data_IF_342627980050
#
_entry.id   IF_342627980050
#
_cell.length_a   1.000
_cell.length_b   1.000
_cell.length_c   1.000
_cell.angle_alpha   90.00
_cell.angle_beta   90.00
_cell.angle_gamma   90.00
#
_symmetry.space_group_name_H-M   'P 1'
#
loop_
_entity.id
_entity.type
_entity.pdbx_description
1 polymer ?
#
# COMPACT_ATOMS: atom_id res chain seq x y z
N UNK A 1 1.92 14.84 -36.16
CA UNK A 1 1.97 14.49 -37.66
C UNK A 1 1.05 14.86 -38.44
N UNK A 2 0.28 14.76 -38.14
CA UNK A 2 -1.16 15.29 -39.30
C UNK A 2 -1.21 16.97 -39.03
N UNK A 3 -0.71 17.73 -38.19
CA UNK A 3 -0.72 19.15 -38.37
C UNK A 3 0.19 19.71 -39.17
N UNK A 4 1.59 18.97 -39.49
CA UNK A 4 2.77 19.41 -40.61
C UNK A 4 1.80 19.06 -41.76
N UNK A 5 1.46 17.41 -41.76
CA UNK A 5 0.56 17.45 -43.38
C UNK A 5 0.23 18.11 -43.83
N UNK A 6 -0.84 18.76 -42.67
CA UNK A 6 -2.05 20.09 -42.74
C UNK A 6 -1.74 21.35 -43.31
N UNK A 7 -0.50 21.51 -42.30
CA UNK A 7 -0.18 22.82 -43.30
C UNK A 7 0.70 22.89 -44.45
N UNK A 8 1.40 21.35 -44.24
CA UNK A 8 2.18 21.63 -46.05
C UNK A 8 1.36 21.43 -47.11
N UNK A 9 -0.34 20.52 -46.89
CA UNK A 9 -1.03 20.60 -48.06
C UNK A 9 -1.90 22.12 -47.87
N UNK A 10 -1.80 22.94 -46.72
CA UNK A 10 -2.47 24.31 -47.14
C UNK A 10 -1.67 25.37 -47.83
N UNK A 11 0.00 25.17 -48.02
CA UNK A 11 0.62 26.04 -48.75
C UNK A 11 0.69 25.08 -50.08
N UNK A 12 0.61 24.08 -50.66
CA UNK A 12 0.35 23.53 -51.94
C UNK A 12 -1.27 24.08 -52.36
N UNK A 13 -1.76 24.27 -51.25
CA UNK A 13 -3.85 24.67 -51.77
C UNK A 13 -2.95 26.27 -52.40
N UNK A 14 -2.41 27.22 -51.51
CA UNK A 14 -2.40 28.66 -51.15
C UNK A 14 -1.24 28.83 -52.86
N UNK A 15 -0.53 28.00 -52.76
CA UNK A 15 0.65 27.96 -54.09
C UNK A 15 -0.21 27.57 -55.32
N UNK A 16 -1.44 26.98 -55.78
CA UNK A 16 -2.11 26.43 -56.75
C UNK A 16 -3.02 27.42 -57.51
N UNK A 17 -2.41 27.48 -58.15
CA UNK A 17 -3.01 28.80 -59.32
C UNK A 17 -4.42 28.21 -60.69
N UNK A 18 -4.44 27.20 -60.87
CA UNK A 18 -5.19 26.25 -61.88
C UNK A 18 -6.36 26.14 -61.04
N UNK A 19 -7.66 26.88 -61.53
CA UNK A 19 -8.88 26.46 -61.24
C UNK A 19 -9.67 25.03 -61.86
N UNK A 20 -8.87 24.31 -62.51
CA UNK A 20 -9.57 23.25 -63.23
C UNK A 20 -9.15 22.03 -62.83
N UNK A 21 -8.55 22.12 -61.92
CA UNK A 21 -7.50 20.84 -61.34
C UNK A 21 -7.50 20.99 -59.38
N UNK A 22 -7.32 19.61 -58.54
CA UNK A 22 -7.16 19.99 -57.58
C UNK A 22 -6.34 19.65 -57.01
N UNK A 23 -5.77 21.04 -56.22
CA UNK A 23 -4.50 21.07 -55.47
C UNK A 23 -3.94 19.96 -54.85
N UNK A 24 -2.37 19.89 -55.05
CA UNK A 24 -1.87 18.67 -54.88
C UNK A 24 -1.55 18.96 -53.18
N UNK A 25 -1.73 17.23 -52.74
CA UNK A 25 -1.38 17.10 -51.33
C UNK A 25 0.17 15.86 -51.28
N UNK A 26 0.39 16.55 -49.91
CA UNK A 26 1.51 15.77 -49.60
C UNK A 26 1.39 14.08 -49.60
N UNK A 27 2.15 13.38 -49.75
CA UNK A 27 2.12 11.98 -49.62
C UNK A 27 2.40 11.47 -48.61
N UNK A 28 1.36 10.31 -48.27
CA UNK A 28 1.61 9.55 -46.68
C UNK A 28 2.73 9.66 -45.94
N UNK A 29 3.83 9.09 -46.42
CA UNK A 29 5.10 9.31 -45.97
C UNK A 29 6.09 10.62 -46.11
N UNK A 30 5.67 11.83 -46.86
CA UNK A 30 6.25 12.38 -46.63
C UNK A 30 6.36 13.54 -45.33
N UNK A 31 6.23 13.47 -44.67
CA UNK A 31 6.21 13.93 -42.72
C UNK A 31 7.61 13.19 -42.78
N UNK A 32 7.46 11.95 -42.99
CA UNK A 32 8.74 10.75 -41.73
C UNK A 32 9.87 11.71 -43.26
N UNK A 33 9.72 11.48 -44.18
CA UNK A 33 10.92 11.86 -45.16
C UNK A 33 11.62 13.25 -44.84
N UNK A 34 10.59 13.89 -44.53
CA UNK A 34 10.83 15.78 -44.28
C UNK A 34 11.57 15.38 -43.05
N UNK A 35 10.88 14.75 -41.69
CA UNK A 35 12.01 14.53 -40.49
C UNK A 35 13.60 14.13 -41.11
N UNK A 36 13.80 13.08 -41.66
CA UNK A 36 14.59 12.22 -42.19
C UNK A 36 15.75 13.81 -42.98
N UNK A 37 15.04 13.90 -43.51
CA UNK A 37 16.00 15.19 -44.51
C UNK A 37 16.22 16.50 -43.56
N UNK A 38 15.25 16.77 -42.64
CA UNK A 38 15.85 17.54 -41.94
C UNK A 38 16.52 17.31 -40.32
N UNK A 39 17.56 16.88 -39.99
CA UNK A 39 17.64 16.06 -38.42
C UNK A 39 17.84 17.89 -37.43
N UNK A 40 17.80 18.53 -38.10
CA UNK A 40 17.96 19.67 -36.91
C UNK A 40 16.50 19.54 -36.25
N UNK A 41 15.57 19.13 -37.04
CA UNK A 41 14.04 18.84 -36.44
C UNK A 41 13.56 17.79 -35.34
N UNK A 42 13.44 18.31 -34.28
CA UNK A 42 13.11 17.32 -33.05
C UNK A 42 11.57 16.77 -32.57
N UNK A 43 11.30 15.44 -32.70
CA UNK A 43 10.04 15.12 -32.41
C UNK A 43 10.00 15.07 -30.60
N UNK A 44 9.31 15.99 -30.22
CA UNK A 44 8.79 15.74 -28.93
C UNK A 44 7.44 16.10 -28.79
N UNK A 45 7.42 14.66 -27.61
CA UNK A 45 5.88 14.70 -27.26
C UNK A 45 5.64 15.23 -25.82
N UNK A 46 4.52 16.36 -26.25
CA UNK A 46 4.08 16.79 -25.12
C UNK A 46 3.32 16.23 -24.46
N UNK A 47 3.18 16.64 -22.98
CA UNK A 47 2.28 15.94 -22.41
C UNK A 47 1.60 17.50 -21.67
N UNK A 48 0.27 16.76 -21.55
CA UNK A 48 -0.63 17.81 -20.74
C UNK A 48 -0.27 17.99 -19.23
N UNK A 49 -0.30 18.96 -18.93
CA UNK A 49 0.10 19.89 -17.75
C UNK A 49 -1.27 20.77 -17.46
N UNK A 50 -1.53 20.61 -16.06
CA UNK A 50 -2.91 21.52 -15.86
C UNK A 50 -2.21 23.29 -16.24
N UNK A 51 -2.95 24.23 -16.90
CA UNK A 51 -3.65 25.45 -17.18
C UNK A 51 -2.57 25.97 -15.81
N UNK A 52 -2.68 25.86 -14.59
CA UNK A 52 -2.23 26.27 -13.02
C UNK A 52 -0.86 25.80 -12.83
N UNK A 53 -0.44 24.65 -13.45
CA UNK A 53 1.01 24.83 -12.88
C UNK A 53 1.93 25.03 -14.51
N UNK A 54 1.27 26.12 -14.94
CA UNK A 54 2.00 26.57 -16.12
C UNK A 54 2.46 28.11 -15.71
N UNK A 55 1.82 28.83 -14.56
CA UNK A 55 1.56 30.14 -14.80
C UNK A 55 2.71 30.43 -13.12
N UNK A 56 3.40 29.54 -12.84
CA UNK A 56 5.13 29.95 -12.23
C UNK A 56 5.45 30.48 -12.77
N UNK A 57 6.08 31.57 -12.39
CA UNK A 57 6.98 32.19 -13.07
C UNK A 57 8.31 32.66 -12.40
N UNK A 58 9.51 32.93 -12.61
CA UNK A 58 10.60 32.72 -12.05
C UNK A 58 10.98 33.72 -10.70
N UNK A 59 10.29 34.57 -11.06
CA UNK A 59 10.23 36.11 -9.95
C UNK A 59 9.20 35.56 -8.90
N UNK A 60 8.15 35.09 -8.76
CA UNK A 60 7.51 34.45 -7.23
C UNK A 60 8.59 33.36 -6.65
N UNK A 61 8.76 32.67 -7.33
CA UNK A 61 9.85 31.48 -7.05
C UNK A 61 11.05 31.66 -6.35
N UNK A 62 11.46 32.96 -6.79
CA UNK A 62 12.75 33.61 -6.50
C UNK A 62 12.44 34.27 -5.15
N UNK A 63 11.41 35.11 -4.91
CA UNK A 63 11.09 35.83 -3.46
C UNK A 63 10.63 34.35 -2.81
N UNK A 64 10.26 33.72 -3.00
CA UNK A 64 9.94 32.55 -2.03
C UNK A 64 11.06 31.88 -1.54
N UNK A 65 11.91 31.51 -2.24
CA UNK A 65 13.23 31.42 -1.58
C UNK A 65 14.02 32.41 -1.21
N UNK A 66 13.76 33.51 -1.41
CA UNK A 66 14.61 34.31 -0.44
C UNK A 66 13.83 34.40 0.49
N UNK A 67 12.66 34.43 0.77
CA UNK A 67 11.83 34.23 1.86
C UNK A 67 12.15 33.35 3.05
N UNK A 68 12.03 32.09 2.39
CA UNK A 68 12.50 30.88 2.64
C UNK A 68 14.16 30.92 3.86
N UNK A 69 15.23 31.71 3.02
CA UNK A 69 16.28 31.98 3.46
C UNK A 69 16.77 32.57 4.36
N UNK A 70 15.80 33.84 4.37
CA UNK A 70 15.86 34.77 5.85
C UNK A 70 15.35 34.24 6.55
N UNK A 71 13.66 33.56 6.53
CA UNK A 71 13.32 32.88 7.56
C UNK A 71 14.33 31.62 8.22
N UNK A 72 15.01 30.68 7.69
CA UNK A 72 15.58 30.25 7.90
C UNK A 72 16.94 30.24 9.11
N UNK A 73 17.64 31.60 8.43
CA UNK A 73 18.44 32.54 9.06
C UNK A 73 18.21 33.23 9.95
N UNK A 74 16.68 33.60 9.98
CA UNK A 74 16.46 34.28 11.13
C UNK A 74 16.50 34.01 12.59
N UNK A 75 15.54 32.64 12.05
CA UNK A 75 14.47 32.09 12.97
C UNK A 75 16.10 30.61 13.80
N UNK A 76 17.42 30.96 13.10
CA UNK A 76 18.81 29.76 13.59
C UNK A 76 17.92 28.31 13.28
N UNK A 77 17.15 27.94 12.07
CA UNK A 77 16.94 26.66 11.90
C UNK A 77 18.14 25.89 11.04
N UNK A 78 17.97 24.84 12.04
CA UNK A 78 19.24 23.81 11.68
C UNK A 78 18.64 23.39 10.68
N UNK A 79 19.59 22.20 9.69
CA UNK A 79 19.34 21.56 8.59
C UNK A 79 18.30 19.79 8.73
N UNK A 80 18.60 19.80 10.29
CA UNK A 80 18.04 18.36 10.38
C UNK A 80 16.48 19.06 11.25
N UNK A 81 16.40 20.07 11.27
CA UNK A 81 14.72 21.09 11.76
C UNK A 81 14.31 21.43 10.47
N UNK A 82 14.63 20.91 9.40
CA UNK A 82 13.87 21.32 8.17
C UNK A 82 12.95 20.43 7.73
N UNK A 83 11.76 20.26 7.98
CA UNK A 83 10.87 19.00 7.88
C UNK A 83 9.61 19.51 6.07
N UNK A 84 9.81 18.77 5.72
CA UNK A 84 8.32 18.59 4.22
C UNK A 84 7.55 17.64 4.75
N UNK A 85 6.36 17.67 4.65
CA UNK A 85 4.88 17.26 4.82
C UNK A 85 4.33 17.25 3.89
N UNK A 86 3.90 16.56 3.27
CA UNK A 86 2.61 15.80 1.77
C UNK A 86 1.52 14.79 2.46
N UNK A 87 0.82 15.07 1.39
CA UNK A 87 -0.78 14.11 1.78
C UNK A 87 -0.39 12.87 0.00
N UNK A 88 -0.51 11.75 0.19
CA UNK A 88 -0.32 10.88 -0.91
C UNK A 88 -1.94 10.13 -0.74
N UNK A 89 -2.79 10.15 -1.89
CA UNK A 89 -3.94 9.59 -2.12
C UNK A 89 -3.88 8.17 -2.48
N UNK A 90 -4.32 6.91 -2.19
CA UNK A 90 -4.38 5.45 -3.22
C UNK A 90 -5.59 5.38 -3.36
N UNK A 91 -5.64 4.58 -4.38
CA UNK A 91 -7.27 4.21 -4.62
C UNK A 91 -6.65 2.67 -4.96
N UNK A 92 -7.42 1.89 -3.61
CA UNK A 92 -7.36 0.94 -3.58
C UNK A 92 -8.18 0.00 -4.45
N UNK A 93 -7.52 -1.38 -5.17
CA UNK A 93 -8.22 -2.31 -5.92
C UNK A 93 -7.53 -1.96 -7.33
N UNK A 94 -6.91 -1.28 -7.65
CA UNK A 94 -6.61 -1.32 -9.01
C UNK A 94 -5.22 -1.47 -9.27
N UNK A 95 -4.83 -3.08 -9.87
CA UNK A 95 -4.04 -3.53 -10.31
C UNK A 95 -3.47 -2.48 -11.37
N UNK A 96 -1.73 -2.65 -12.10
CA UNK A 96 -1.28 -2.16 -13.53
C UNK A 96 -1.98 -3.88 -14.46
N UNK A 97 -1.73 -3.02 -16.01
CA UNK A 97 -1.46 -4.35 -17.05
C UNK A 97 -0.23 -4.75 -16.91
N UNK A 98 -0.40 -6.20 -16.90
CA UNK A 98 1.04 -7.01 -16.57
C UNK A 98 1.34 -7.48 -17.57
N UNK A 99 2.88 -8.07 -18.29
CA UNK A 99 3.36 -8.46 -18.98
C UNK A 99 2.97 -10.67 -18.69
N UNK A 100 2.35 -11.04 -18.83
CA UNK A 100 1.94 -12.60 -18.73
C UNK A 100 2.71 -13.13 -20.28
N UNK A 101 3.47 -14.22 -19.82
CA UNK A 101 4.79 -15.38 -20.70
C UNK A 101 2.86 -16.64 -20.87
N UNK A 102 2.53 -16.90 -21.66
CA UNK A 102 1.29 -18.00 -21.89
C UNK A 102 1.55 -18.77 -23.01
N UNK A 103 1.23 -20.43 -22.90
CA UNK A 103 1.69 -21.60 -24.16
C UNK A 103 0.02 -20.87 -24.71
N UNK A 104 -0.68 -20.54 -24.74
CA UNK A 104 -1.99 -20.39 -25.30
C UNK A 104 -1.89 -19.00 -26.07
N UNK A 105 -1.94 -19.04 -27.32
CA UNK A 105 -1.99 -18.17 -28.11
C UNK A 105 -3.74 -17.34 -28.32
N UNK A 106 -4.21 -17.08 -27.44
CA UNK A 106 -5.78 -16.70 -27.44
C UNK A 106 -6.04 -15.89 -26.20
N UNK A 107 -6.36 -14.74 -27.26
CA UNK A 107 -7.43 -13.58 -26.06
C UNK A 107 -6.95 -13.13 -24.78
N UNK A 108 -6.46 -11.56 -25.26
CA UNK A 108 -6.63 -10.78 -23.76
C UNK A 108 -6.93 -11.32 -22.18
N UNK A 109 -5.39 -11.41 -21.47
CA UNK A 109 -5.32 -11.81 -20.34
C UNK A 109 -6.20 -10.58 -19.19
N UNK A 110 -7.44 -10.81 -18.75
CA UNK A 110 -7.70 -9.52 -18.32
C UNK A 110 -7.37 -10.07 -17.14
N UNK A 111 -6.55 -8.96 -16.12
CA UNK A 111 -6.59 -8.94 -14.32
C UNK A 111 -8.19 -8.59 -14.02
N UNK A 112 -9.29 -9.28 -13.11
CA UNK A 112 -9.83 -8.52 -12.91
C UNK A 112 -9.51 -7.70 -11.48
N UNK A 113 -9.89 -6.50 -12.23
CA UNK A 113 -9.81 -5.27 -11.37
C UNK A 113 -11.29 -5.28 -10.58
N UNK A 114 -11.26 -5.32 -9.58
CA UNK A 114 -12.33 -4.26 -8.65
C UNK A 114 -12.77 -3.01 -8.55
N UNK A 115 -14.17 -2.63 -9.16
CA UNK A 115 -14.65 -1.61 -9.06
C UNK A 115 -14.89 -0.42 -8.07
N UNK A 116 -14.43 -1.54 -6.62
CA UNK A 116 -14.70 -0.48 -5.56
C UNK A 116 -13.95 0.60 -5.62
N UNK A 117 -13.92 1.50 -5.13
CA UNK A 117 -13.09 3.23 -5.09
C UNK A 117 -12.76 3.41 -3.81
N UNK A 118 -12.16 2.14 -2.81
CA UNK A 118 -12.10 2.81 -1.57
C UNK A 118 -10.56 3.70 -1.83
N UNK A 119 -10.84 5.03 -1.14
CA UNK A 119 -9.79 5.94 -0.77
C UNK A 119 -9.12 6.09 0.32
N UNK A 120 -8.10 6.02 0.51
CA UNK A 120 -6.95 5.60 1.46
C UNK A 120 -5.66 6.80 1.19
N UNK A 121 -5.85 7.93 2.13
CA UNK A 121 -4.58 8.90 2.31
C UNK A 121 -4.15 8.76 3.40
N UNK A 122 -2.63 9.01 2.83
CA UNK A 122 -0.99 9.03 3.90
C UNK A 122 -1.00 10.38 4.04
N UNK A 123 -0.68 10.45 5.19
CA UNK A 123 0.66 11.88 5.49
C UNK A 123 1.61 11.55 5.75
N UNK A 124 2.65 11.75 5.08
CA UNK A 124 4.05 11.56 5.54
C UNK A 124 4.79 12.35 5.54
N UNK A 125 5.95 12.58 6.92
CA UNK A 125 6.77 13.78 6.92
C UNK A 125 8.13 13.27 7.45
N UNK A 126 8.93 14.27 6.32
CA UNK A 126 10.56 14.12 6.19
C UNK A 126 11.42 15.10 6.54
N UNK A 127 12.56 15.02 7.19
CA UNK A 127 13.46 15.81 7.36
C UNK A 127 14.30 16.20 6.00
N UNK A 128 14.99 17.10 6.04
CA UNK A 128 15.91 17.79 4.61
C UNK A 128 17.70 16.88 5.19
N UNK A 129 17.93 16.05 6.07
CA UNK A 129 18.67 15.20 6.37
C UNK A 129 18.00 13.71 6.25
N UNK A 130 16.54 13.57 6.23
CA UNK A 130 16.72 11.97 5.40
C UNK A 130 15.97 11.04 6.71
N UNK A 131 15.66 12.04 7.84
CA UNK A 131 14.77 11.08 8.56
C UNK A 131 13.74 11.16 8.92
N UNK A 132 11.97 10.69 8.88
CA UNK A 132 10.51 10.30 9.12
C UNK A 132 10.57 10.11 9.93
N UNK A 133 8.70 10.35 10.22
CA UNK A 133 8.27 10.11 11.31
C UNK A 133 6.99 8.76 10.57
N UNK A 134 6.58 8.09 12.07
CA UNK A 134 5.71 7.50 11.29
C UNK A 134 4.29 8.60 10.91
N UNK A 135 3.12 7.87 10.00
CA UNK A 135 2.78 8.40 8.97
C UNK A 135 0.97 8.25 9.85
N UNK A 136 0.14 9.68 9.34
CA UNK A 136 -0.92 9.90 9.58
C UNK A 136 -1.82 8.80 8.33
N UNK A 137 -2.71 7.71 8.66
CA UNK A 137 -3.42 7.38 7.82
C UNK A 137 -4.76 7.60 7.85
N UNK A 138 -5.04 7.91 6.75
CA UNK A 138 -7.03 8.64 6.65
C UNK A 138 -7.61 7.94 5.86
N UNK A 139 -8.61 6.97 6.75
CA UNK A 139 -9.38 5.92 5.94
C UNK A 139 -10.93 6.33 5.71
N UNK A 140 -11.43 5.94 4.58
CA UNK A 140 -12.76 6.62 4.27
C UNK A 140 -13.57 5.22 5.26
N UNK A 141 -14.34 5.70 6.56
CA UNK A 141 -14.81 4.93 7.80
C UNK A 141 -15.32 5.49 8.48
N UNK A 142 -16.23 5.11 9.37
CA UNK A 142 -16.51 5.40 10.57
C UNK A 142 -16.31 4.81 11.63
N UNK A 143 -15.47 3.84 11.44
CA UNK A 143 -14.83 2.93 12.32
C UNK A 143 -13.62 2.70 12.58
N UNK A 144 -13.00 2.34 13.91
CA UNK A 144 -11.41 1.65 13.83
C UNK A 144 -11.33 -0.05 14.06
N UNK A 145 -11.18 -0.75 13.22
CA UNK A 145 -11.24 -2.37 13.19
C UNK A 145 -9.53 -2.94 13.41
N UNK A 146 -10.33 -4.49 14.73
CA UNK A 146 -8.91 -4.82 14.38
C UNK A 146 -7.93 -5.27 13.99
N UNK A 147 -8.58 -5.74 12.64
CA UNK A 147 -7.64 -5.97 11.27
C UNK A 147 -7.21 -4.80 10.88
N UNK A 148 -7.39 -3.53 11.35
CA UNK A 148 -6.09 -2.71 11.10
C UNK A 148 -4.77 -2.50 11.51
N UNK A 149 -5.09 -3.05 12.81
CA UNK A 149 -3.69 -3.11 13.65
C UNK A 149 -2.67 -4.59 13.72
N UNK A 150 -3.32 -5.56 13.68
CA UNK A 150 -2.89 -6.71 14.04
C UNK A 150 -2.21 -7.14 12.88
N UNK A 151 -0.87 -6.44 12.02
CA UNK A 151 0.21 -6.85 11.59
C UNK A 151 1.41 -5.79 11.47
N UNK A 152 2.53 -5.83 10.91
CA UNK A 152 3.54 -5.15 11.03
C UNK A 152 3.42 -3.48 10.70
N UNK A 153 2.20 -2.87 11.33
CA UNK A 153 2.18 -1.19 11.13
C UNK A 153 3.13 -1.10 12.41
N UNK A 154 3.46 0.00 12.29
CA UNK A 154 4.95 0.22 13.89
C UNK A 154 3.40 1.16 14.54
N UNK A 155 3.65 0.70 15.89
CA UNK A 155 2.52 1.53 16.85
C UNK A 155 2.28 2.96 17.00
N UNK A 156 3.43 3.47 16.45
CA UNK A 156 3.04 5.29 16.52
C UNK A 156 2.46 5.81 15.19
N UNK A 157 1.81 4.36 14.51
CA UNK A 157 1.08 5.29 13.19
C UNK A 157 -0.30 5.79 13.65
N UNK A 158 -0.35 6.71 13.44
CA UNK A 158 -2.03 7.39 13.48
C UNK A 158 -2.72 6.90 12.73
N UNK A 159 -4.07 6.70 12.59
CA UNK A 159 -4.99 5.95 12.34
C UNK A 159 -5.90 7.18 12.41
N UNK A 160 -6.61 7.33 11.44
CA UNK A 160 -8.10 8.38 11.35
C UNK A 160 -8.53 7.81 10.15
N UNK A 161 -10.09 8.19 10.84
CA UNK A 161 -11.28 7.91 9.73
C UNK A 161 -11.91 8.98 9.63
N UNK A 162 -12.12 9.23 8.47
CA UNK A 162 -13.10 10.76 7.84
C UNK A 162 -14.39 9.68 6.80
N UNK A 163 -15.34 10.22 6.81
CA UNK A 163 -16.46 9.91 5.64
C UNK A 163 -15.61 9.96 4.37
N UNK A 164 -15.54 10.99 3.87
CA UNK A 164 -14.90 11.19 2.50
C UNK A 164 -13.51 10.76 2.34
N UNK A 165 -12.84 10.29 3.19
CA UNK A 165 -11.13 10.16 3.34
C UNK A 165 -10.17 11.00 2.93
N UNK A 166 -10.60 12.29 3.23
CA UNK A 166 -9.68 13.65 2.93
C UNK A 166 -9.64 14.13 4.30
N UNK A 167 -8.70 14.26 4.82
CA UNK A 167 -8.59 15.74 5.32
C UNK A 167 -8.99 16.75 6.04
N UNK A 168 -9.54 17.24 7.39
CA UNK A 168 -10.59 18.60 7.67
C UNK A 168 -9.77 18.75 8.22
N UNK A 169 -9.79 20.33 8.96
CA UNK A 169 -9.40 21.02 10.21
C UNK A 169 -9.17 20.02 10.87
N UNK A 170 -9.92 19.37 11.92
CA UNK A 170 -9.70 18.77 12.96
C UNK A 170 -8.46 17.62 12.99
N UNK A 171 -8.43 16.76 11.51
CA UNK A 171 -7.37 16.05 11.10
C UNK A 171 -6.28 16.54 11.28
N UNK A 172 -5.68 17.94 10.05
CA UNK A 172 -4.61 18.86 10.71
C UNK A 172 -4.32 18.69 11.81
N UNK A 173 -4.96 19.24 12.52
CA UNK A 173 -4.98 20.15 14.73
C UNK A 173 -4.59 18.90 14.63
N UNK A 174 -5.28 17.37 14.99
CA UNK A 174 -4.22 15.84 15.26
C UNK A 174 -3.14 15.55 14.96
N UNK A 175 -3.09 16.10 13.29
CA UNK A 175 -1.86 15.35 12.52
C UNK A 175 -0.51 16.85 13.27
N UNK A 176 -0.72 17.77 13.46
CA UNK A 176 0.64 18.27 13.67
C UNK A 176 0.66 18.81 15.42
N UNK A 177 0.08 18.06 16.31
CA UNK A 177 0.25 17.44 17.39
C UNK A 177 1.19 16.01 17.77
N UNK A 178 0.87 15.02 16.45
CA UNK A 178 1.62 14.15 16.28
C UNK A 178 2.91 14.64 15.87
N UNK A 179 3.26 15.13 14.98
CA UNK A 179 4.16 15.68 14.39
C UNK A 179 4.99 16.17 15.46
N UNK A 180 4.65 17.03 16.06
CA UNK A 180 5.31 17.80 17.27
C UNK A 180 5.98 16.92 18.19
N UNK A 181 5.07 15.86 18.59
CA UNK A 181 5.17 14.45 19.53
C UNK A 181 6.24 13.72 18.98
N UNK A 182 6.53 13.45 17.92
CA UNK A 182 7.22 12.43 17.18
C UNK A 182 8.69 13.06 16.61
N UNK A 183 8.52 14.58 16.10
CA UNK A 183 10.05 15.14 16.31
C UNK A 183 10.74 16.06 16.86
N UNK A 184 9.90 15.82 18.50
CA UNK A 184 10.64 17.26 19.42
C UNK A 184 11.83 16.20 20.20
N UNK A 185 11.54 14.98 20.29
CA UNK A 185 13.04 14.28 20.45
C UNK A 185 13.83 13.71 19.49
N UNK A 186 13.88 14.42 18.54
CA UNK A 186 14.87 14.40 16.94
C UNK A 186 15.23 15.87 17.18
N UNK A 187 14.60 16.85 17.58
CA UNK A 187 15.00 18.65 17.10
C UNK A 187 16.33 18.79 17.84
N UNK A 188 17.78 19.58 17.23
CA UNK A 188 18.76 19.98 17.39
C UNK A 188 18.86 21.14 17.67
N UNK A 189 18.31 21.76 16.69
CA UNK A 189 18.15 23.55 17.34
C UNK A 189 16.83 24.04 18.09
N UNK A 190 16.60 25.24 18.14
CA UNK A 190 15.86 25.82 18.83
C UNK A 190 14.10 25.84 18.15
N UNK A 191 14.02 25.45 16.99
CA UNK A 191 13.18 25.70 15.95
C UNK A 191 12.67 24.80 14.84
N UNK A 192 11.87 24.39 14.81
CA UNK A 192 11.49 23.57 13.20
C UNK A 192 10.78 23.83 12.21
N UNK A 193 11.41 24.37 11.13
CA UNK A 193 10.45 24.82 10.01
C UNK A 193 9.63 23.39 9.46
N UNK A 194 8.34 23.65 9.27
CA UNK A 194 7.35 22.43 8.38
C UNK A 194 6.82 23.59 7.18
N UNK A 195 7.21 22.63 6.33
CA UNK A 195 6.95 23.11 4.30
C UNK A 195 6.22 22.20 3.99
N UNK A 196 5.12 22.79 3.53
CA UNK A 196 3.67 22.11 3.18
C UNK A 196 3.28 22.60 2.17
N UNK A 197 1.88 21.68 1.30
CA UNK A 197 1.22 22.78 0.40
C UNK A 197 0.31 23.62 0.91
N UNK A 198 -0.36 24.71 0.57
CA UNK A 198 -0.77 25.84 0.78
C UNK A 198 -2.62 25.21 0.53
N UNK A 199 -2.82 24.25 0.88
CA UNK A 199 -4.31 23.62 0.86
C UNK A 199 -5.12 23.71 2.03
N UNK A 200 -6.04 24.51 1.81
CA UNK A 200 -7.13 25.33 2.77
C UNK A 200 -7.04 24.80 4.05
N UNK A 201 -7.05 23.57 4.53
CA UNK A 201 -7.28 22.54 5.78
C UNK A 201 -5.82 23.29 7.08
N UNK A 202 -4.60 23.65 6.63
CA UNK A 202 -3.52 24.11 6.90
C UNK A 202 -3.36 25.21 7.39
N UNK A 203 -4.20 26.41 7.54
CA UNK A 203 -3.84 27.56 8.21
C UNK A 203 -5.60 27.89 9.44
N UNK A 204 -5.92 26.54 9.71
CA UNK A 204 -7.18 27.46 10.76
C UNK A 204 -5.71 28.19 12.40
N UNK A 205 -6.67 28.56 12.62
CA UNK A 205 -6.05 29.65 13.84
C UNK A 205 -5.34 28.69 15.03
N UNK A 206 -6.41 27.37 15.08
CA UNK A 206 -6.06 26.39 16.41
C UNK A 206 -4.48 25.40 15.86
N UNK A 207 -4.43 25.46 14.62
CA UNK A 207 -3.17 24.80 13.81
C UNK A 207 -2.14 25.89 14.19
N UNK A 208 -2.43 27.06 13.92
CA UNK A 208 -1.30 28.41 13.58
C UNK A 208 -0.49 28.60 15.80
N UNK A 209 -1.59 28.43 16.48
CA UNK A 209 -1.59 28.26 18.15
C UNK A 209 -0.63 27.88 18.19
N UNK A 210 -1.07 26.02 17.53
CA UNK A 210 -0.45 25.28 18.32
C UNK A 210 1.45 25.12 17.75
N UNK A 211 1.32 25.78 16.66
CA UNK A 211 2.54 25.93 16.19
C UNK A 211 3.54 26.86 16.71
N UNK A 212 3.64 27.77 16.91
CA UNK A 212 3.90 28.92 17.62
C UNK A 212 4.10 28.13 19.13
N UNK A 213 2.86 27.93 20.12
CA UNK A 213 3.38 27.27 21.31
C UNK A 213 4.28 26.02 21.37
N UNK A 214 4.83 25.31 20.10
CA UNK A 214 5.67 24.41 20.07
C UNK A 214 6.76 24.96 19.01
N UNK A 215 7.22 25.71 18.94
CA UNK A 215 8.11 26.37 18.08
C UNK A 215 8.29 26.00 16.86
N UNK A 216 7.47 25.67 16.24
CA UNK A 216 7.38 25.30 15.25
C UNK A 216 7.02 26.22 14.08
N UNK A 217 7.58 26.40 12.76
CA UNK A 217 7.31 27.35 11.73
C UNK A 217 7.07 27.00 10.98
N UNK A 218 5.08 27.25 10.69
CA UNK A 218 4.48 26.78 9.44
C UNK A 218 5.15 27.38 8.26
N UNK A 219 5.60 27.23 6.80
CA UNK A 219 5.82 27.53 5.89
C UNK A 219 5.30 27.49 4.59
N UNK A 220 4.54 27.70 3.85
CA UNK A 220 3.75 27.15 2.92
C UNK A 220 4.54 27.54 1.42
N UNK A 221 4.51 26.18 0.58
CA UNK A 221 4.45 26.29 -0.99
C UNK A 221 3.72 27.45 -1.41
N UNK A 222 4.83 28.18 -2.05
CA UNK A 222 3.89 28.99 -3.99
C UNK A 222 2.50 28.01 -4.18
N UNK A 223 1.18 28.46 -4.56
CA UNK A 223 0.50 27.79 -5.29
C UNK A 223 0.62 27.04 -6.60
N UNK A 224 0.33 25.74 -6.71
CA UNK A 224 0.73 25.19 -7.82
C UNK A 224 2.53 24.46 -8.33
N UNK A 225 2.82 24.60 -6.84
CA UNK A 225 4.30 24.58 -6.82
C UNK A 225 4.66 23.07 -6.39
N UNK A 226 3.74 22.19 -6.19
CA UNK A 226 4.03 21.24 -5.96
C UNK A 226 5.22 20.35 -6.51
N UNK A 227 4.48 20.23 -7.71
CA UNK A 227 5.42 19.28 -8.55
C UNK A 227 6.85 19.42 -8.76
N UNK A 228 7.08 20.87 -8.29
CA UNK A 228 8.81 21.63 -8.62
C UNK A 228 9.56 21.65 -6.63
N UNK A 229 8.85 21.87 -5.97
CA UNK A 229 9.13 22.49 -4.85
C UNK A 229 8.70 21.88 -3.30
N UNK A 230 7.98 20.68 -3.77
CA UNK A 230 7.22 19.51 -2.41
C UNK A 230 8.36 18.20 -2.81
N UNK A 231 9.63 18.02 -1.78
CA UNK A 231 10.00 17.11 -2.03
C UNK A 231 10.21 15.69 -2.01
N UNK A 232 8.54 15.31 -0.98
CA UNK A 232 8.17 14.06 -1.38
C UNK A 232 7.12 13.65 -2.13
N UNK A 233 6.84 14.68 -3.66
CA UNK A 233 6.15 14.56 -4.64
C UNK A 233 7.24 14.34 -5.68
N UNK A 234 9.04 15.36 -5.35
CA UNK A 234 9.63 15.05 -6.53
C UNK A 234 10.80 13.93 -6.18
N UNK A 235 10.21 12.76 -5.33
CA UNK A 235 11.30 11.85 -5.30
C UNK A 235 10.58 10.74 -4.38
N UNK A 236 10.13 10.92 -3.58
CA UNK A 236 9.52 9.72 -2.77
C UNK A 236 8.44 9.46 -2.95
N UNK A 237 7.20 9.83 -3.80
CA UNK A 237 5.68 9.47 -3.83
C UNK A 237 5.55 8.70 -4.95
N UNK A 238 6.59 8.59 -5.85
CA UNK A 238 6.59 7.87 -7.22
C UNK A 238 6.96 6.45 -7.11
N UNK A 239 8.00 6.18 -6.29
CA UNK A 239 8.60 4.65 -5.76
C UNK A 239 7.05 4.48 -5.02
N UNK A 240 6.50 5.16 -3.98
CA UNK A 240 5.53 5.26 -2.98
C UNK A 240 4.20 4.63 -3.92
N UNK A 241 3.80 5.12 -5.50
CA UNK A 241 3.23 4.34 -5.98
C UNK A 241 3.21 3.17 -7.20
N UNK A 242 4.79 3.14 -6.72
CA UNK A 242 5.55 1.88 -7.46
C UNK A 242 5.06 0.56 -6.42
N UNK A 243 5.70 0.63 -5.18
CA UNK A 243 5.62 -0.40 -4.49
C UNK A 243 4.22 -1.08 -3.81
N UNK A 244 3.54 -0.19 -3.55
CA UNK A 244 2.01 0.25 -3.71
C UNK A 244 1.38 -1.20 -4.40
N UNK A 245 2.03 -0.74 -5.93
CA UNK A 245 1.46 -1.71 -6.82
C UNK A 245 2.25 -3.39 -6.71
N UNK A 246 3.48 -3.27 -6.95
CA UNK A 246 4.22 -4.25 -6.16
C UNK A 246 3.84 -5.36 -5.37
N UNK A 247 3.05 -4.70 -4.10
CA UNK A 247 2.19 -4.89 -3.14
C UNK A 247 1.01 -5.44 -3.49
N UNK A 248 0.20 -5.13 -4.25
CA UNK A 248 -0.75 -5.64 -4.98
C UNK A 248 -0.52 -6.69 -5.77
N UNK A 249 0.68 -6.31 -6.57
CA UNK A 249 0.88 -7.87 -7.63
C UNK A 249 1.50 -8.95 -6.87
N UNK A 250 1.64 -8.92 -5.68
CA UNK A 250 2.16 -10.32 -4.72
C UNK A 250 1.17 -10.16 -4.00
N UNK A 251 0.38 -10.08 -3.73
CA UNK A 251 -1.38 -10.29 -2.89
C UNK A 251 -1.99 -11.25 -4.06
N UNK A 252 -1.78 -10.96 -5.26
CA UNK A 252 -2.69 -11.35 -6.56
C UNK A 252 -2.36 -12.85 -6.80
N UNK A 253 -0.81 -12.83 -6.63
CA UNK A 253 0.10 -13.92 -6.93
C UNK A 253 -0.55 -14.61 -5.58
N UNK A 254 -0.92 -14.85 -4.36
CA UNK A 254 -0.85 -15.35 -3.57
C UNK A 254 -2.45 -15.54 -3.15
N UNK A 255 -3.44 -15.42 -4.34
CA UNK A 255 -4.36 -15.91 -4.50
C UNK A 255 -5.72 -14.36 -3.92
N UNK A 256 -5.29 -13.25 -3.74
CA UNK A 256 -5.64 -12.27 -2.89
C UNK A 256 -6.53 -11.82 -4.14
N UNK A 257 -8.04 -11.90 -4.09
CA UNK A 257 -9.11 -11.61 -5.44
C UNK A 257 -9.58 -10.17 -4.74
N UNK A 258 -9.56 -9.45 -3.87
CA UNK A 258 -9.57 -8.48 -3.18
C UNK A 258 -8.77 -7.49 -2.12
N UNK A 259 -7.70 -6.93 -3.08
CA UNK A 259 -7.15 -6.24 -1.74
C UNK A 259 -7.17 -4.64 -1.74
N UNK A 260 -7.89 -5.49 -0.22
CA UNK A 260 -8.73 -4.16 0.61
C UNK A 260 -8.12 -3.35 1.41
N UNK A 261 -8.21 -2.20 1.99
CA UNK A 261 -7.45 -1.79 2.96
C UNK A 261 -7.05 -2.20 4.34
N UNK A 262 -7.11 -3.47 4.44
CA UNK A 262 -6.45 -4.31 5.49
C UNK A 262 -5.01 -4.91 4.74
N UNK A 263 -5.30 -5.30 3.45
CA UNK A 263 -4.19 -5.59 3.16
C UNK A 263 -3.15 -4.49 2.86
N UNK A 264 -3.82 -3.19 2.41
CA UNK A 264 -2.71 -1.75 2.08
C UNK A 264 -2.00 -1.57 3.96
N UNK A 265 -2.69 -1.89 4.80
CA UNK A 265 -2.13 -1.37 5.98
C UNK A 265 -1.24 -2.63 6.15
N UNK A 266 -1.52 -3.39 6.12
CA UNK A 266 -0.54 -5.03 6.08
C UNK A 266 0.84 -4.85 5.61
N UNK A 267 0.57 -4.02 4.19
CA UNK A 267 1.84 -3.74 2.98
C UNK A 267 2.44 -2.00 3.69
N UNK A 268 1.69 -1.51 3.84
CA UNK A 268 2.47 -0.51 4.45
C UNK A 268 4.11 -0.29 4.98
N UNK A 269 3.86 -0.72 5.66
CA UNK A 269 5.57 -0.70 6.50
C UNK A 269 6.33 -1.63 5.69
N UNK A 270 6.11 -2.30 4.89
CA UNK A 270 7.21 -3.03 3.66
C UNK A 270 7.40 -2.06 2.55
N UNK A 271 6.75 -1.15 1.96
CA UNK A 271 6.63 -0.28 1.39
C UNK A 271 7.20 0.91 2.00
N UNK A 272 7.13 1.58 2.88
CA UNK A 272 8.00 2.54 3.72
C UNK A 272 9.25 2.16 3.69
N UNK A 273 9.17 1.06 4.18
CA UNK A 273 11.00 0.83 4.40
C UNK A 273 11.74 0.62 2.96
N UNK A 274 11.14 0.56 1.85
CA UNK A 274 11.74 0.58 0.70
C UNK A 274 11.33 1.74 -0.16
N UNK A 275 10.99 3.02 0.31
CA UNK A 275 10.46 4.16 0.10
C UNK A 275 11.59 5.44 0.33
N UNK A 276 11.51 5.45 1.69
CA UNK A 276 12.00 6.18 2.87
C UNK A 276 13.09 6.06 3.49
N UNK A 277 14.27 5.84 2.10
CA UNK A 277 15.69 5.88 2.57
C UNK A 277 16.34 7.10 2.48
N UNK A 278 17.21 6.96 3.49
CA UNK A 278 17.13 8.56 3.86
C UNK A 278 17.80 9.31 2.45
N UNK A 279 18.69 8.13 1.35
CA UNK A 279 19.36 9.02 0.33
C UNK A 279 18.04 9.15 -0.43
N UNK A 280 17.04 9.01 -0.83
CA UNK A 280 16.01 9.35 -1.29
C UNK A 280 15.16 10.50 -0.90
N UNK A 281 14.98 10.55 0.03
CA UNK A 281 14.70 12.03 0.85
C UNK A 281 15.72 13.24 0.55
N UNK A 282 16.94 12.70 0.92
CA UNK A 282 17.90 13.99 0.25
C UNK A 282 17.87 14.04 -0.46
N UNK A 283 17.36 13.59 -1.12
CA UNK A 283 17.61 13.96 -3.37
C UNK A 283 16.49 14.42 -3.67
N UNK A 284 15.10 14.45 -2.91
CA UNK A 284 14.25 15.16 -2.94
C UNK A 284 14.05 16.68 -2.31
N UNK A 285 15.03 16.92 -0.91
CA UNK A 285 15.48 18.20 -1.06
C UNK A 285 16.44 18.52 -1.96
N UNK A 286 17.48 17.97 -2.10
CA UNK A 286 18.56 18.54 -2.96
C UNK A 286 17.25 18.93 -4.57
N UNK A 287 16.98 18.09 -4.96
CA UNK A 287 16.41 18.57 -6.57
C UNK A 287 15.01 19.89 -6.33
N UNK A 288 14.69 19.94 -5.04
CA UNK A 288 13.68 21.55 -4.67
C UNK A 288 14.94 22.59 -4.32
N UNK A 289 15.95 22.28 -4.40
CA UNK A 289 17.07 23.46 -4.31
C UNK A 289 16.80 23.77 -2.66
N UNK A 290 16.04 23.05 -1.95
CA UNK A 290 15.70 23.92 -0.21
C UNK A 290 16.94 23.14 0.52
N UNK A 291 17.47 22.08 0.26
CA UNK A 291 18.73 21.55 1.35
C UNK A 291 19.73 20.85 0.29
N UNK A 292 20.09 21.17 0.24
CA UNK A 292 21.01 21.83 0.03
C UNK A 292 20.53 23.57 -0.61
N UNK A 293 20.93 24.40 0.28
CA UNK A 293 19.96 25.80 -0.20
C UNK A 293 20.79 25.77 -1.83
N UNK A 294 20.22 25.69 -2.78
CA UNK A 294 20.17 25.77 -4.28
C UNK A 294 19.01 26.10 -4.84
N UNK A 295 18.65 27.62 -4.87
CA UNK A 295 17.41 27.95 -5.90
C UNK A 295 17.83 27.76 -7.42
N UNK A 296 18.94 27.91 -7.95
CA UNK A 296 19.40 27.82 -9.14
C UNK A 296 19.01 26.52 -9.78
N UNK A 297 18.63 25.17 -8.87
CA UNK A 297 17.94 24.41 -9.34
C UNK A 297 16.66 24.07 -10.13
N UNK A 298 16.02 24.82 -9.57
CA UNK A 298 14.81 24.92 -9.78
C UNK A 298 14.78 26.22 -11.12
N UNK A 299 15.11 27.63 -11.01
CA UNK A 299 14.88 28.71 -11.16
C UNK A 299 15.50 28.89 -12.69
N UNK A 300 16.59 27.71 -13.00
CA UNK A 300 16.88 27.61 -14.32
C UNK A 300 16.03 26.61 -15.24
N UNK A 301 15.21 26.22 -14.56
CA UNK A 301 14.05 25.56 -15.66
C UNK A 301 13.26 26.33 -15.97
N UNK A 302 13.15 27.77 -15.22
CA UNK A 302 12.16 28.96 -15.60
C UNK A 302 13.06 29.88 -16.83
N UNK A 303 12.86 29.90 -18.27
CA UNK A 303 13.37 30.96 -18.65
C UNK A 303 13.28 32.75 -18.20
N UNK A 304 14.79 32.61 -18.04
CA UNK A 304 14.59 34.49 -17.60
C UNK A 304 13.82 35.21 -18.86
N UNK A 305 13.57 36.39 -18.84
CA UNK A 305 12.94 36.98 -20.05
C UNK A 305 13.81 37.61 -20.81
N UNK A 306 15.21 36.80 -21.18
CA UNK A 306 16.21 37.57 -22.24
C UNK A 306 16.50 36.25 -23.22
N UNK A 307 15.82 35.36 -23.30
CA UNK A 307 16.52 34.06 -24.14
C UNK A 307 15.81 34.35 -25.25
N UNK A 308 15.84 35.30 -26.11
CA UNK A 308 15.01 35.36 -27.21
C UNK A 308 16.38 35.95 -28.45
N UNK A 309 17.63 35.44 -28.07
CA UNK A 309 18.79 35.91 -29.19
C UNK A 309 19.04 34.88 -29.96
N UNK A 310 18.76 35.24 -31.15
CA UNK A 310 19.39 34.08 -32.41
C UNK A 310 20.49 34.01 -32.76
N UNK A 311 21.16 32.94 -31.98
CA UNK A 311 22.22 32.52 -32.18
C UNK A 311 22.72 32.15 -33.96
N UNK A 312 23.29 33.01 -34.75
CA UNK A 312 23.58 32.61 -36.43
C UNK A 312 24.59 32.18 -36.22
N UNK A 313 25.30 30.67 -36.35
CA UNK A 313 26.16 30.40 -36.80
C UNK A 313 26.14 29.32 -38.28
N UNK A 314 26.96 29.63 -39.43
CA UNK A 314 27.46 28.70 -40.28
C UNK A 314 27.44 27.44 -40.26
N UNK A 315 26.99 26.78 -41.25
CA UNK A 315 27.17 25.61 -41.45
C UNK A 315 28.28 25.35 -42.85
N UNK A 316 29.03 24.86 -42.65
CA UNK A 316 30.16 24.50 -44.68
C UNK A 316 29.96 22.67 -43.79
N UNK A 317 29.91 22.04 -45.39
CA UNK A 317 30.18 20.74 -45.51
C UNK A 317 31.29 20.58 -46.26
N UNK A 318 31.71 19.34 -45.74
CA UNK A 318 32.64 18.62 -46.83
C UNK A 318 32.74 17.14 -46.48
N UNK A 319 32.24 15.90 -47.67
CA UNK A 319 32.54 14.99 -47.71
C UNK A 319 33.63 14.98 -48.96
N UNK A 320 34.22 13.86 -49.54
CA UNK A 320 33.83 12.46 -49.65
C UNK A 320 35.15 11.64 -49.00
N UNK A 321 35.06 10.24 -48.88
CA UNK A 321 34.51 9.00 -49.67
C UNK A 321 35.30 7.31 -49.28
N UNK A 322 34.20 6.11 -48.93
CA UNK A 322 35.21 5.12 -48.86
C UNK A 322 34.48 4.10 -47.88
N UNK A 323 34.54 3.10 -47.97
CA UNK A 323 34.04 1.57 -48.97
C UNK A 323 33.34 0.68 -47.95
N UNK A 324 32.92 -0.18 -48.84
CA UNK A 324 31.80 -1.46 -48.19
C UNK A 324 32.34 -2.17 -47.48
N UNK A 325 31.72 -2.83 -46.54
CA UNK A 325 31.39 -4.27 -46.03
C UNK A 325 30.43 -4.40 -45.04
N UNK A 326 29.28 -5.26 -44.57
CA UNK A 326 28.67 -5.57 -43.64
C UNK A 326 29.27 -6.17 -42.08
N UNK A 327 28.75 -5.47 -40.99
CA UNK A 327 28.67 -7.10 -39.82
C UNK A 327 27.69 -7.24 -39.77
N UNK A 328 27.50 -8.95 -39.57
CA UNK A 328 26.48 -9.31 -39.04
C UNK A 328 25.77 -9.30 -37.72
N UNK A 329 24.86 -9.64 -37.21
CA UNK A 329 24.19 -9.47 -36.01
C UNK A 329 25.12 -10.24 -34.91
N UNK A 330 24.86 -9.61 -34.02
CA UNK A 330 25.40 -10.33 -33.05
C UNK A 330 24.41 -11.27 -32.05
N UNK A 331 25.10 -12.54 -31.42
CA UNK A 331 23.70 -13.39 -31.36
C UNK A 331 24.28 -13.87 -29.93
N UNK A 332 23.38 -13.43 -28.87
CA UNK A 332 22.40 -14.13 -28.10
C UNK A 332 23.03 -15.72 -27.60
N UNK A 333 22.55 -15.43 -26.24
CA UNK A 333 22.47 -17.16 -26.18
C UNK A 333 23.32 -19.01 -26.46
N UNK A 334 24.20 -18.08 -27.63
CA UNK A 334 25.01 -20.07 -27.76
C UNK A 334 25.95 -19.64 -27.03
N UNK A 335 26.55 -19.26 -26.60
CA UNK A 335 27.63 -19.09 -25.55
C UNK A 335 27.39 -20.21 -24.29
N UNK A 336 25.95 -19.84 -23.99
CA UNK A 336 25.60 -20.87 -22.60
C UNK A 336 25.29 -22.31 -23.52
N UNK A 337 25.21 -22.57 -24.81
CA UNK A 337 25.00 -24.00 -25.41
C UNK A 337 25.61 -24.49 -25.90
N UNK A 338 26.92 -24.84 -24.57
CA UNK A 338 27.53 -26.10 -25.28
C UNK A 338 28.96 -25.70 -24.40
N UNK A 339 29.42 -25.34 -23.42
CA UNK A 339 30.05 -25.85 -22.46
C UNK A 339 29.27 -27.27 -21.92
N UNK A 340 27.95 -27.36 -21.74
CA UNK A 340 27.24 -28.68 -21.82
C UNK A 340 27.60 -29.32 -23.14
N UNK A 341 28.43 -29.31 -24.02
CA UNK A 341 28.88 -30.50 -24.76
C UNK A 341 30.00 -31.32 -24.32
N UNK A 342 31.35 -30.65 -23.71
CA UNK A 342 32.31 -31.14 -22.59
C UNK A 342 31.63 -32.00 -21.39
N UNK A 343 30.95 -31.55 -20.82
CA UNK A 343 30.13 -32.48 -19.61
C UNK A 343 29.70 -33.48 -20.33
N UNK A 344 29.12 -33.63 -21.68
CA UNK A 344 28.05 -35.10 -22.25
C UNK A 344 29.48 -36.04 -22.51
N UNK A 345 30.85 -35.99 -22.74
CA UNK A 345 31.96 -36.28 -23.31
C UNK A 345 32.49 -37.39 -21.60
N UNK A 346 32.14 -37.99 -20.74
CA UNK A 346 32.60 -38.25 -19.57
C UNK A 346 31.53 -39.58 -19.15
N UNK A 347 30.54 -39.72 -19.48
CA UNK A 347 29.75 -41.05 -19.49
C UNK A 347 28.81 -40.94 -20.87
N UNK A 348 28.83 -42.47 -21.36
CA UNK A 348 28.26 -42.49 -22.35
C UNK A 348 26.63 -42.56 -21.96
N UNK A 349 25.90 -41.59 -22.34
CA UNK A 349 24.20 -42.05 -22.41
C UNK A 349 23.57 -41.28 -23.77
N UNK A 350 22.39 -41.69 -24.29
CA UNK A 350 22.21 -41.84 -25.48
C UNK A 350 21.32 -40.33 -25.55
N UNK A 351 21.40 -39.60 -26.89
CA UNK A 351 20.72 -38.15 -26.77
C UNK A 351 19.20 -38.06 -26.22
N UNK A 352 18.62 -39.73 -26.54
CA UNK A 352 17.20 -39.44 -26.26
C UNK A 352 17.16 -39.66 -24.92
N UNK A 353 18.08 -40.47 -24.45
CA UNK A 353 17.83 -40.70 -22.74
C UNK A 353 18.63 -39.38 -22.02
N UNK A 354 19.36 -38.68 -22.70
CA UNK A 354 19.83 -37.36 -22.18
C UNK A 354 18.70 -36.62 -22.14
N UNK A 355 17.43 -36.28 -23.20
CA UNK A 355 16.45 -35.72 -23.33
C UNK A 355 15.46 -36.02 -22.14
N UNK A 356 15.09 -37.51 -22.19
CA UNK A 356 14.52 -37.66 -21.21
C UNK A 356 14.74 -37.12 -19.70
N UNK A 357 16.22 -37.98 -19.53
CA UNK A 357 16.35 -37.46 -17.86
C UNK A 357 16.20 -36.09 -17.87
N UNK A 358 16.45 -34.98 -18.52
CA UNK A 358 16.34 -33.19 -18.19
C UNK A 358 14.92 -33.20 -18.67
N UNK A 359 13.91 -33.88 -19.30
CA UNK A 359 12.18 -33.69 -19.06
C UNK A 359 11.77 -33.80 -17.98
N UNK A 360 12.16 -35.04 -17.60
CA UNK A 360 12.07 -35.83 -15.88
C UNK A 360 12.58 -34.59 -14.92
N UNK A 361 13.49 -34.27 -14.79
CA UNK A 361 14.21 -33.49 -13.78
C UNK A 361 13.45 -32.19 -14.14
N UNK A 362 13.22 -31.32 -15.10
CA UNK A 362 12.90 -30.46 -15.25
C UNK A 362 11.05 -30.40 -14.42
N UNK A 363 10.60 -31.59 -14.83
CA UNK A 363 9.19 -31.81 -14.39
C UNK A 363 9.45 -31.82 -13.21
N UNK A 364 10.42 -32.91 -12.56
CA UNK A 364 10.07 -32.64 -10.68
C UNK A 364 10.56 -31.46 -10.18
N UNK A 365 11.43 -30.63 -11.19
CA UNK A 365 11.39 -29.38 -10.22
C UNK A 365 10.31 -28.32 -10.73
N UNK A 366 9.69 -28.39 -11.89
CA UNK A 366 8.45 -27.63 -11.93
C UNK A 366 7.32 -28.57 -10.58
N UNK A 367 7.23 -29.63 -10.22
CA UNK A 367 6.71 -30.10 -9.47
C UNK A 367 6.81 -29.44 -7.94
N UNK A 368 8.14 -29.68 -7.40
CA UNK A 368 8.66 -29.07 -6.45
C UNK A 368 8.04 -27.47 -6.11
N UNK A 369 8.75 -26.61 -7.32
CA UNK A 369 7.70 -25.33 -7.58
C UNK A 369 6.43 -25.49 -7.45
N UNK A 370 5.48 -26.24 -8.21
CA UNK A 370 4.39 -25.84 -8.11
C UNK A 370 3.75 -26.48 -6.30
N UNK A 371 4.83 -27.57 -5.54
CA UNK A 371 4.49 -27.72 -4.34
C UNK A 371 4.32 -26.42 -3.38
N UNK A 372 5.97 -25.77 -3.37
CA UNK A 372 6.08 -24.60 -3.02
C UNK A 372 5.00 -23.61 -3.12
N UNK A 373 4.78 -23.27 -4.33
CA UNK A 373 3.91 -22.32 -4.34
C UNK A 373 2.20 -22.32 -3.93
N UNK A 374 2.01 -23.84 -3.62
CA UNK A 374 0.42 -24.02 -3.09
C UNK A 374 0.60 -23.99 -1.84
N UNK A 375 1.60 -24.45 -1.36
CA UNK A 375 1.81 -24.32 0.46
C UNK A 375 2.00 -22.51 0.48
N UNK A 376 2.63 -21.75 0.28
CA UNK A 376 2.18 -20.25 -0.14
C UNK A 376 1.02 -19.68 -0.18
N UNK A 377 0.37 -20.09 -1.06
CA UNK A 377 -0.96 -19.65 -1.27
C UNK A 377 -2.19 -20.11 -0.39
N UNK A 378 -1.76 -21.60 0.53
CA UNK A 378 -2.74 -21.66 1.75
C UNK A 378 -2.61 -21.02 2.95
N UNK A 379 -1.61 -21.01 2.95
CA UNK A 379 -0.54 -20.54 3.98
C UNK A 379 -1.23 -18.39 4.47
N UNK A 380 -0.95 -18.18 2.86
CA UNK A 380 -1.40 -16.55 2.69
C UNK A 380 -2.63 -16.97 2.75
N UNK A 381 -3.75 -18.00 2.33
CA UNK A 381 -5.01 -18.05 2.44
C UNK A 381 -5.77 -17.51 3.97
N UNK A 382 -5.04 -18.56 4.80
CA UNK A 382 -5.33 -18.97 6.50
C UNK A 382 -5.22 -17.75 6.52
N UNK A 383 -4.40 -17.13 6.60
CA UNK A 383 -3.81 -15.20 7.24
C UNK A 383 -5.14 -14.62 6.88
N UNK A 384 -5.29 -14.67 5.39
CA UNK A 384 -6.42 -13.85 5.30
C UNK A 384 -7.68 -13.65 5.71
N UNK A 385 -8.36 -15.16 5.90
CA UNK A 385 -9.34 -15.03 6.65
C UNK A 385 -9.22 -14.99 7.55
N UNK A 386 -8.26 -15.10 8.57
CA UNK A 386 -7.89 -14.70 10.22
C UNK A 386 -8.40 -12.91 9.86
N UNK A 387 -7.39 -12.34 8.94
CA UNK A 387 -7.67 -10.82 8.53
C UNK A 387 -8.95 -10.46 8.43
N UNK A 388 -9.63 -11.28 7.81
CA UNK A 388 -11.35 -10.47 7.13
C UNK A 388 -12.32 -10.90 8.32
N UNK A 389 -11.56 -11.86 9.54
CA UNK A 389 -12.71 -12.10 10.62
C UNK A 389 -12.67 -11.08 11.71
N UNK A 390 -11.01 -10.61 11.80
CA UNK A 390 -10.99 -9.60 12.92
C UNK A 390 -11.53 -7.64 11.83
N UNK A 391 -11.35 -8.09 11.02
CA UNK A 391 -11.95 -6.60 10.02
C UNK A 391 -13.46 -6.15 10.20
N UNK A 392 -14.38 -7.50 11.20
CA UNK A 392 -15.61 -6.96 11.55
C UNK A 392 -15.57 -6.74 13.02
N UNK A 393 -14.32 -6.91 13.87
CA UNK A 393 -14.17 -6.14 15.50
C UNK A 393 -13.94 -4.94 15.51
N UNK A 394 -14.79 -4.17 15.87
CA UNK A 394 -14.93 -3.03 15.96
C UNK A 394 -14.02 -2.14 17.43
N UNK A 395 -12.65 -1.65 17.06
CA UNK A 395 -12.02 -0.83 18.43
C UNK A 395 -12.75 0.14 19.10
N UNK A 396 -12.50 1.30 17.90
CA UNK A 396 -13.11 2.91 18.43
C UNK A 396 -13.91 3.53 17.69
N UNK A 397 -15.01 3.95 17.32
CA UNK A 397 -15.99 4.79 16.83
C UNK A 397 -15.46 6.56 16.28
N UNK A 398 -14.93 6.57 15.23
CA UNK A 398 -14.94 7.85 14.92
C UNK A 398 -13.10 8.23 15.01
N UNK A 399 -12.45 9.43 14.62
CA UNK A 399 -11.79 10.00 15.72
C UNK A 399 -10.29 9.39 15.15
N UNK A 400 -9.53 9.86 15.93
CA UNK A 400 -8.07 9.38 15.55
C UNK A 400 -7.27 8.48 16.72
N UNK A 401 -6.70 7.46 16.29
CA UNK A 401 -6.20 6.13 16.75
C UNK A 401 -4.74 6.06 17.19
N UNK A 402 -3.82 5.98 17.84
CA UNK A 402 -2.58 5.20 17.40
C UNK A 402 -2.44 3.33 17.09
N UNK A 403 -2.03 2.77 16.70
CA UNK A 403 -2.08 1.80 15.92
C UNK A 403 -1.45 0.70 16.99
N UNK A 404 -1.03 0.89 18.02
CA UNK A 404 -0.51 0.25 19.69
C UNK A 404 -1.71 0.65 20.71
N UNK A 405 -2.76 2.13 20.34
CA UNK A 405 -3.22 1.78 21.38
C UNK A 405 -4.97 0.97 20.49
N UNK A 406 -4.42 1.15 19.58
CA UNK A 406 -6.16 -0.11 18.75
C UNK A 406 -5.29 -1.62 19.14
N UNK A 407 -4.53 -1.89 19.09
CA UNK A 407 -3.93 -3.07 19.68
C UNK A 407 -4.10 -3.24 21.08
N UNK A 408 -3.78 -2.65 22.06
CA UNK A 408 -4.84 -2.64 23.41
C UNK A 408 -5.99 -2.43 23.63
N UNK A 409 -6.70 -1.92 22.87
CA UNK A 409 -8.39 -2.18 22.97
C UNK A 409 -8.59 -3.52 22.35
N UNK A 410 -7.61 -4.27 21.53
CA UNK A 410 -8.06 -5.53 21.02
C UNK A 410 -7.91 -6.45 21.90
N UNK A 411 -7.03 -6.26 22.40
CA UNK A 411 -6.17 -6.95 23.48
C UNK A 411 -7.24 -7.02 24.77
N UNK A 412 -7.56 -6.15 25.47
CA UNK A 412 -8.70 -5.89 26.49
C UNK A 412 -9.66 -6.56 25.95
N UNK A 413 -10.52 -6.21 24.89
CA UNK A 413 -11.67 -7.12 24.56
C UNK A 413 -10.95 -8.74 24.76
N UNK A 414 -10.22 -8.71 23.88
CA UNK A 414 -10.54 -10.82 23.98
C UNK A 414 -10.35 -10.97 25.27
N UNK A 415 -9.25 -10.27 26.27
CA UNK A 415 -9.10 -10.93 27.65
C UNK A 415 -10.58 -11.06 28.27
N UNK A 416 -11.48 -9.90 27.83
CA UNK A 416 -12.96 -9.60 28.33
C UNK A 416 -13.44 -10.75 27.89
N UNK A 417 -13.79 -11.03 26.80
CA UNK A 417 -14.34 -12.41 26.36
C UNK A 417 -13.84 -13.89 26.52
N UNK A 418 -12.82 -13.81 27.26
CA UNK A 418 -12.19 -15.23 27.76
C UNK A 418 -12.73 -15.11 28.96
N UNK A 419 -12.82 -14.48 29.97
CA UNK A 419 -12.95 -13.98 31.11
C UNK A 419 -14.52 -14.54 31.37
N UNK A 420 -15.40 -13.55 30.21
CA UNK A 420 -16.99 -14.09 30.03
C UNK A 420 -17.09 -15.63 29.76
N UNK A 421 -16.38 -16.37 29.27
CA UNK A 421 -16.75 -17.42 28.57
C UNK A 421 -15.81 -18.30 30.15
N UNK A 422 -14.64 -18.14 30.27
CA UNK A 422 -14.47 -18.74 31.71
C UNK A 422 -15.65 -18.55 32.94
N UNK A 423 -16.51 -17.37 33.05
CA UNK A 423 -17.67 -16.97 33.49
C UNK A 423 -18.96 -18.10 33.37
N UNK A 424 -18.73 -18.32 31.72
CA UNK A 424 -19.99 -18.99 31.96
C UNK A 424 -20.18 -20.81 31.62
N UNK A 425 -19.03 -21.44 31.54
CA UNK A 425 -17.92 -22.86 31.59
C UNK A 425 -18.60 -22.84 33.31
N UNK A 426 -17.99 -22.07 33.78
CA UNK A 426 -18.16 -22.52 35.55
C UNK A 426 -19.66 -22.05 36.13
N UNK A 427 -20.34 -21.40 35.57
CA UNK A 427 -21.84 -20.91 35.57
C UNK A 427 -22.80 -22.28 35.10
N UNK A 428 -22.10 -23.13 34.14
CA UNK A 428 -22.71 -24.67 33.29
C UNK A 428 -21.99 -25.35 34.31
N UNK A 429 -20.71 -25.57 34.44
CA UNK A 429 -20.18 -26.84 35.86
C UNK A 429 -20.90 -26.47 37.22
N UNK A 430 -21.31 -25.29 37.61
CA UNK A 430 -22.16 -25.18 38.85
C UNK A 430 -23.32 -25.86 38.45
N UNK A 431 -24.25 -25.48 37.68
CA UNK A 431 -25.68 -25.83 37.22
C UNK A 431 -25.12 -27.56 37.29
N UNK A 432 -24.78 -27.64 36.67
CA UNK A 432 -24.21 -29.51 36.18
C UNK A 432 -23.82 -30.34 38.06
N UNK A 433 -22.93 -29.61 38.29
CA UNK A 433 -22.83 -30.01 39.87
C UNK A 433 -24.29 -30.42 40.68
N UNK A 434 -24.76 -29.01 40.99
CA UNK A 434 -26.32 -29.12 41.43
C UNK A 434 -27.28 -29.98 40.84
N UNK A 435 -27.18 -30.61 39.44
CA UNK A 435 -28.34 -31.14 39.53
C UNK A 435 -27.50 -32.85 39.45
N UNK A 436 -26.30 -33.18 39.53
CA UNK A 436 -25.58 -34.38 39.99
C UNK A 436 -26.10 -34.75 41.49
N UNK A 437 -26.19 -33.29 42.26
CA UNK A 437 -26.38 -33.78 43.60
C UNK A 437 -27.59 -34.47 43.75
N UNK A 438 -29.01 -33.21 42.93
CA UNK A 438 -29.94 -33.07 43.15
C UNK A 438 -30.39 -34.90 42.48
N UNK A 439 -29.83 -35.25 41.58
CA UNK A 439 -30.09 -36.71 41.32
C UNK A 439 -29.45 -37.83 41.89
N UNK A 440 -28.48 -37.48 42.17
CA UNK A 440 -27.56 -38.21 43.61
C UNK A 440 -28.54 -38.72 44.35
N UNK A 441 -29.06 -37.58 45.21
CA UNK A 441 -30.33 -37.44 46.17
C UNK A 441 -31.57 -38.29 46.18
N UNK A 442 -31.94 -38.08 44.71
CA UNK A 442 -33.05 -38.49 43.98
C UNK A 442 -32.92 -40.00 44.06
N UNK A 443 -31.63 -40.28 43.60
CA UNK A 443 -31.80 -41.76 43.69
C UNK A 443 -31.78 -42.82 45.11
N UNK A 444 -30.98 -42.03 45.81
CA UNK A 444 -31.12 -42.81 47.65
C UNK A 444 -32.44 -42.88 48.40
N UNK A 445 -33.29 -41.27 47.81
CA UNK A 445 -34.67 -41.26 48.12
C UNK A 445 -35.51 -42.50 47.23
N UNK A 446 -35.51 -42.69 46.11
CA UNK A 446 -36.30 -44.01 45.70
C UNK A 446 -35.64 -45.27 46.17
N UNK A 447 -34.42 -45.58 46.58
CA UNK A 447 -33.61 -46.81 47.26
C UNK A 447 -34.80 -46.67 48.82
N UNK A 448 -34.58 -46.02 49.63
CA UNK A 448 -35.12 -45.98 50.64
C UNK A 448 -36.01 -46.12 50.52
N UNK A 449 -37.20 -45.75 49.81
CA UNK A 449 -38.74 -45.88 49.62
C UNK A 449 -38.58 -47.26 49.34
N UNK A 450 -38.24 -47.78 48.27
CA UNK A 450 -37.96 -49.07 47.81
C UNK A 450 -37.76 -50.00 48.94
N UNK A 451 -36.62 -50.09 49.88
CA UNK A 451 -36.15 -50.96 50.81
C UNK A 451 -37.29 -50.40 52.21
N UNK A 452 -38.18 -49.23 52.42
CA UNK A 452 -38.76 -49.38 53.32
C UNK A 452 -40.49 -49.77 52.77
N UNK A 453 -40.54 -49.86 51.52
CA UNK A 453 -41.71 -50.78 51.21
C UNK A 453 -41.50 -52.22 51.62
N UNK A 454 -40.24 -52.29 51.14
CA UNK A 454 -39.80 -54.42 51.32
C UNK A 454 -40.08 -54.47 52.76
N UNK A 455 -39.30 -53.68 53.55
CA UNK A 455 -39.47 -53.95 55.45
C UNK A 455 -41.23 -54.38 56.06
N UNK A 456 -41.75 -53.14 55.12
CA UNK A 456 -43.32 -53.21 55.72
C UNK A 456 -44.00 -54.53 54.47
N UNK A 457 -43.57 -54.87 53.70
CA UNK A 457 -44.17 -56.26 53.11
C UNK A 457 -43.59 -57.60 53.50
N UNK A 458 -42.62 -57.31 54.55
CA UNK A 458 -42.08 -58.27 55.20
C UNK A 458 -42.62 -58.35 56.51
N UNK A 459 -42.86 -56.93 57.36
CA UNK A 459 -43.68 -56.97 58.54
C UNK A 459 -44.74 -58.29 58.13
N UNK A 460 -45.26 -57.37 57.57
CA UNK A 460 -46.84 -57.55 57.02
C UNK A 460 -47.18 -59.18 56.72
N UNK A 461 -46.08 -59.95 56.36
CA UNK A 461 -46.08 -61.05 55.61
C UNK A 461 -45.76 -62.19 56.99
N UNK A 462 -45.12 -61.49 58.23
CA UNK A 462 -44.61 -61.79 59.54
C UNK A 462 -46.27 -62.16 60.38
N UNK A 463 -46.93 -60.64 60.07
CA UNK A 463 -47.91 -60.82 60.60
C UNK A 463 -49.04 -61.97 60.31
N UNK A 464 -49.10 -61.88 58.97
CA UNK A 464 -49.82 -63.09 58.42
C UNK A 464 -49.61 -64.76 58.89
N UNK A 465 -48.13 -64.84 58.76
CA UNK A 465 -47.64 -66.19 59.40
C UNK A 465 -47.77 -66.52 60.46
N UNK A 466 -48.01 -65.19 61.63
CA UNK A 466 -48.14 -65.19 63.13
C UNK A 466 -49.44 -65.14 63.24
N UNK A 467 -50.17 -64.94 62.39
CA UNK A 467 -51.68 -65.09 62.41
C UNK A 467 -52.41 -66.66 62.20
N UNK A 468 -51.67 -67.15 60.35
CA UNK A 468 -51.86 -68.50 60.71
C UNK A 468 -51.63 -69.63 61.27
N UNK A 469 -50.30 -69.19 62.32
CA UNK A 469 -49.79 -70.17 63.30
C UNK A 469 -50.68 -69.99 64.36
N UNK A 470 -51.76 -69.33 64.23
CA UNK A 470 -52.39 -69.38 65.60
C UNK A 470 -53.73 -69.69 65.53
N UNK A 471 -54.27 -69.61 63.91
CA UNK A 471 -55.30 -70.31 63.57
C UNK A 471 -55.03 -72.24 63.22
N UNK A 472 -54.10 -72.72 63.36
CA UNK A 472 -53.35 -74.00 63.23
C UNK A 472 -53.82 -74.47 64.68
N UNK A 473 -53.37 -73.47 65.45
CA UNK A 473 -53.21 -74.44 66.91
C UNK A 473 -54.17 -74.67 67.41
N UNK A 474 -55.68 -74.02 67.29
CA UNK A 474 -56.91 -73.78 67.46
C UNK A 474 -57.46 -75.59 66.57
N UNK A 475 -56.72 -76.02 65.97
CA UNK A 475 -57.69 -76.51 65.05
C UNK A 475 -57.78 -78.30 65.54
N UNK A 476 -56.25 -78.59 66.21
CA UNK A 476 -56.04 -80.30 66.80
C UNK A 476 -56.65 -80.39 68.35
N UNK A 477 -57.51 -79.71 68.77
CA UNK A 477 -57.84 -79.69 69.91
C UNK A 477 -59.61 -80.17 70.47
N UNK A 478 -59.90 -80.82 69.20
CA UNK A 478 -62.00 -81.21 69.08
C UNK A 478 -61.41 -82.55 68.93
#
# INVERSE_FOLDING_TARGET
MSLIQASADQLLRDAHQDSNTTPPVVGKNWVQNFMKRHPQVHRVKQKPREISRMTQDRENLSWWFKKLENVVKKQGILPDDIWNVDEIGFRIGIGKSQWIITLCPSREAHLASETNRETLTCIEAVSAVGAHISPMVIISANQHTEGWVKNDLPGDTLLAVSENGYTDDILALKWIKHFDERTKGMTKGLKRLLIFDGHGSHCTKQFLEHCDANQIVPFSLPPHSSHILQPLDVSVFQPYKHWHKEAIDAATRTGCTNFNRVEFLSALASIRKQTMKTNTIKTGFRRTGIHPFNPEIVLSTFAAPEDFAPAAEDFVPSTPAQSSSPPATPQTIRTLSRSAHKIQERYYLSPTMAKYIRGSLLQVQTGNLAVEALEKQTAAQQERNKKNERARKVVQSGGVLYAEEAREIAQEKLDQEQKEEERREWVKFKKDVKKRKSEGWHKIHVEARREAKRRRGIADRRQDEEEENVEFADADEE
#
